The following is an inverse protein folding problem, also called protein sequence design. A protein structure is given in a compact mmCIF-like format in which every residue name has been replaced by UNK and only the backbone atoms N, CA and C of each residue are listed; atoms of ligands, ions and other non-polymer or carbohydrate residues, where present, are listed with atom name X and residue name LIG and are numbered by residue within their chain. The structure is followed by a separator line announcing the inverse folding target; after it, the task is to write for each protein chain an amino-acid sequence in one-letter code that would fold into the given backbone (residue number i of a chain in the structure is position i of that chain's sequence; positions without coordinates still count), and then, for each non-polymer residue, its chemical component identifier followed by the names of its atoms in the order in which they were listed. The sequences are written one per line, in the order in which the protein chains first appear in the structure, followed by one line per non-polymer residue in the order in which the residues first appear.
data_IF_668008761060
#
_entry.id   IF_668008761060
#
_cell.length_a   1.000
_cell.length_b   1.000
_cell.length_c   1.000
_cell.angle_alpha   90.00
_cell.angle_beta   90.00
_cell.angle_gamma   90.00
#
_symmetry.space_group_name_H-M   'P 1'
#
loop_
_entity.id
_entity.type
_entity.pdbx_description
1 polymer ?
#
# COMPACT_ATOMS: atom_id res chain seq x y z
N UNK A 1 6.34 -33.99 -27.95
CA UNK A 1 5.18 -32.80 -27.61
C UNK A 1 4.65 -33.14 -26.47
N UNK A 2 5.23 -31.72 -25.45
CA UNK A 2 4.30 -31.51 -24.26
C UNK A 2 3.11 -30.97 -24.70
N UNK A 3 2.15 -31.56 -24.25
CA UNK A 3 0.60 -31.03 -24.05
C UNK A 3 0.66 -29.99 -23.16
N UNK A 4 0.81 -28.54 -22.81
CA UNK A 4 0.50 -27.91 -22.03
C UNK A 4 -0.48 -28.19 -21.10
N UNK A 5 -0.77 -28.59 -19.96
CA UNK A 5 -1.93 -28.66 -18.96
C UNK A 5 -2.50 -27.37 -19.38
N UNK A 6 -4.10 -28.10 -19.26
CA UNK A 6 -5.16 -26.64 -19.64
C UNK A 6 -5.02 -25.81 -18.73
N UNK A 7 -4.94 -24.39 -19.13
CA UNK A 7 -5.53 -23.55 -18.19
C UNK A 7 -6.42 -23.39 -17.61
N UNK A 8 -6.55 -23.77 -16.45
CA UNK A 8 -7.72 -23.66 -15.54
C UNK A 8 -8.29 -22.09 -15.32
N UNK A 9 -9.00 -21.70 -16.61
CA UNK A 9 -9.75 -20.07 -16.41
C UNK A 9 -11.08 -20.37 -15.50
N UNK A 10 -10.78 -19.99 -14.14
CA UNK A 10 -11.13 -19.98 -12.93
C UNK A 10 -11.82 -18.13 -13.79
N UNK A 11 -13.43 -18.44 -14.13
CA UNK A 11 -13.93 -17.05 -15.02
C UNK A 11 -13.73 -16.05 -13.55
N UNK A 12 -13.06 -14.84 -13.38
CA UNK A 12 -13.44 -13.57 -12.75
C UNK A 12 -14.72 -13.63 -12.57
N UNK A 13 -14.91 -12.88 -11.52
CA UNK A 13 -16.14 -13.10 -11.20
C UNK A 13 -17.02 -11.49 -11.56
N UNK A 14 -17.12 -11.96 -12.81
CA UNK A 14 -17.30 -10.18 -13.58
C UNK A 14 -18.87 -9.40 -13.45
N UNK A 15 -18.83 -10.07 -11.96
CA UNK A 15 -20.81 -9.41 -11.24
C UNK A 15 -20.08 -8.34 -10.13
N UNK A 16 -18.70 -8.69 -9.65
CA UNK A 16 -18.42 -7.24 -8.52
C UNK A 16 -17.77 -6.15 -9.05
N UNK A 17 -18.41 -5.00 -8.72
CA UNK A 17 -18.35 -4.31 -8.89
C UNK A 17 -16.98 -3.73 -8.23
N UNK A 18 -16.12 -2.69 -8.96
CA UNK A 18 -14.66 -2.23 -8.39
C UNK A 18 -14.82 -1.85 -6.88
N UNK A 19 -14.22 -2.11 -6.53
CA UNK A 19 -14.13 -1.36 -4.48
C UNK A 19 -13.46 0.28 -4.55
N UNK A 20 -14.34 1.15 -3.75
CA UNK A 20 -14.05 2.78 -4.06
C UNK A 20 -13.90 3.43 -2.68
N UNK A 21 -13.30 4.38 -2.70
CA UNK A 21 -13.24 5.27 -1.29
C UNK A 21 -14.73 4.90 -0.62
N UNK A 22 -15.73 5.87 -1.68
CA UNK A 22 -16.83 5.90 -0.95
C UNK A 22 -17.40 4.41 -0.47
N UNK A 23 -17.25 3.35 -1.20
CA UNK A 23 -17.67 1.94 -0.35
C UNK A 23 -17.06 1.87 0.99
N UNK A 24 -15.68 1.86 0.84
CA UNK A 24 -14.92 1.33 2.21
C UNK A 24 -15.51 2.65 3.01
N UNK A 25 -16.18 3.88 2.89
CA UNK A 25 -16.18 4.42 4.07
C UNK A 25 -17.42 3.71 4.34
N UNK A 26 -18.33 3.49 3.45
CA UNK A 26 -19.52 2.96 3.91
C UNK A 26 -19.17 1.81 5.14
N UNK A 27 -18.41 0.81 4.63
CA UNK A 27 -18.08 -0.28 5.14
C UNK A 27 -17.98 0.06 6.50
N UNK A 28 -16.63 0.67 7.00
CA UNK A 28 -16.33 1.43 8.41
C UNK A 28 -17.21 2.34 9.12
N UNK A 29 -18.39 2.45 8.01
CA UNK A 29 -19.69 3.29 8.83
C UNK A 29 -20.96 2.12 9.19
N UNK A 30 -20.70 1.20 8.73
CA UNK A 30 -21.59 -0.02 8.85
C UNK A 30 -21.11 -0.85 9.99
N UNK A 31 -19.68 -0.83 10.33
CA UNK A 31 -19.17 -1.85 11.31
C UNK A 31 -18.61 -3.21 10.26
N UNK A 32 -18.89 -3.27 8.98
CA UNK A 32 -18.57 -4.22 7.49
C UNK A 32 -16.76 -4.29 7.34
N UNK A 33 -16.32 -5.56 7.81
CA UNK A 33 -14.59 -5.44 8.01
C UNK A 33 -14.18 -5.66 6.59
N UNK A 34 -13.18 -4.98 6.35
CA UNK A 34 -12.72 -4.48 5.79
C UNK A 34 -11.19 -5.46 5.31
N UNK A 35 -11.68 -6.60 4.26
CA UNK A 35 -10.37 -7.27 4.04
C UNK A 35 -9.22 -6.87 2.94
N UNK A 36 -7.72 -6.71 3.65
CA UNK A 36 -6.60 -6.35 2.27
C UNK A 36 -5.65 -7.38 2.80
N UNK A 37 -5.01 -7.66 1.61
CA UNK A 37 -4.21 -8.59 1.43
C UNK A 37 -2.83 -8.04 0.63
N UNK A 38 -1.69 -8.33 0.75
CA UNK A 38 -0.48 -8.09 -0.05
C UNK A 38 -0.50 -8.87 -0.86
N UNK A 39 0.04 -8.45 -2.40
CA UNK A 39 -0.18 -9.52 -3.60
C UNK A 39 1.25 -8.41 -4.38
N UNK A 40 2.15 -9.26 -4.94
CA UNK A 40 3.35 -8.57 -5.41
C UNK A 40 3.48 -9.18 -6.71
N UNK A 41 2.94 -10.03 -7.80
CA UNK A 41 2.57 -10.32 -8.88
C UNK A 41 1.37 -10.80 -9.24
N UNK A 42 1.47 -11.32 -10.42
CA UNK A 42 -0.13 -11.34 -11.21
C UNK A 42 -0.26 -12.71 -10.75
N UNK A 43 -0.09 -13.91 -10.01
CA UNK A 43 -0.59 -14.99 -9.97
C UNK A 43 -1.31 -14.89 -8.34
N UNK A 44 0.04 -13.68 -7.66
CA UNK A 44 -0.99 -13.84 -6.26
C UNK A 44 -1.89 -12.93 -6.25
N UNK A 45 -1.67 -11.93 -6.99
CA UNK A 45 -2.83 -10.70 -7.21
C UNK A 45 -4.32 -11.51 -7.92
N UNK A 46 -4.23 -12.27 -8.63
CA UNK A 46 -5.11 -12.82 -9.59
C UNK A 46 -5.62 -13.84 -8.55
N UNK A 47 -5.28 -14.65 -7.42
CA UNK A 47 -5.33 -15.57 -5.88
C UNK A 47 -5.97 -14.37 -5.35
N UNK A 48 -5.44 -13.22 -5.03
CA UNK A 48 -6.80 -12.33 -4.17
C UNK A 48 -7.83 -12.11 -4.94
N UNK A 49 -8.28 -11.55 -5.45
CA UNK A 49 -9.47 -11.26 -6.61
C UNK A 49 -10.45 -12.22 -6.57
N UNK A 50 -9.47 -13.40 -6.49
CA UNK A 50 -10.79 -14.92 -6.89
C UNK A 50 -11.08 -15.29 -5.66
N UNK A 51 -10.48 -14.53 -4.44
CA UNK A 51 -10.79 -15.01 -3.12
C UNK A 51 -11.77 -13.59 -2.10
N UNK A 52 -12.31 -12.50 -3.29
CA UNK A 52 -12.70 -11.67 -2.90
C UNK A 52 -12.58 -10.86 -1.91
N UNK A 53 -11.02 -10.29 -1.69
CA UNK A 53 -11.03 -9.39 -0.90
C UNK A 53 -10.86 -8.00 -1.61
N UNK A 54 -11.13 -6.89 -0.85
CA UNK A 54 -11.77 -5.36 -0.75
C UNK A 54 -10.34 -5.02 -1.18
N UNK A 55 -9.31 -4.96 -0.48
CA UNK A 55 -8.17 -4.08 -1.23
C UNK A 55 -6.99 -5.30 -0.82
N UNK A 56 -6.07 -4.30 -1.98
CA UNK A 56 -4.41 -5.11 -2.32
C UNK A 56 -3.48 -4.65 -1.99
N UNK A 57 -2.69 -4.32 -1.14
CA UNK A 57 -1.46 -3.70 -1.13
C UNK A 57 0.06 -4.34 -1.80
N UNK A 58 0.68 -3.89 -2.57
CA UNK A 58 2.11 -3.65 -3.06
C UNK A 58 2.76 -3.28 -2.37
N UNK A 59 2.94 -4.16 -1.50
CA UNK A 59 3.93 -2.95 -0.10
C UNK A 59 5.45 -3.24 -0.73
N UNK A 60 6.46 -2.42 -0.34
CA UNK A 60 7.58 -2.12 0.03
C UNK A 60 8.42 -3.49 0.67
N UNK A 61 7.60 -4.28 1.32
CA UNK A 61 8.43 -5.71 2.00
C UNK A 61 8.66 -6.52 0.71
N UNK A 62 7.59 -6.25 -0.58
CA UNK A 62 8.12 -6.75 -1.52
C UNK A 62 9.70 -6.96 -1.86
N UNK A 63 10.38 -6.20 -1.65
CA UNK A 63 11.83 -5.90 -1.32
C UNK A 63 12.50 -7.22 -0.99
N UNK A 64 11.94 -7.63 0.25
CA UNK A 64 12.56 -9.04 1.04
C UNK A 64 12.17 -10.22 0.79
N UNK A 65 10.71 -10.26 0.25
CA UNK A 65 9.57 -11.30 0.21
C UNK A 65 9.94 -11.95 -1.07
N UNK A 66 10.11 -11.33 -1.87
CA UNK A 66 10.33 -11.35 -3.80
C UNK A 66 11.59 -11.09 -3.86
N UNK A 67 12.34 -9.94 -3.75
CA UNK A 67 13.47 -9.66 -4.49
C UNK A 67 14.85 -10.49 -3.87
N UNK A 68 14.70 -10.71 -2.60
CA UNK A 68 15.46 -11.05 -1.44
C UNK A 68 16.55 -9.91 -1.00
N UNK A 69 15.62 -9.10 -0.59
CA UNK A 69 16.82 -7.82 -0.36
C UNK A 69 16.60 -7.86 1.62
N UNK A 70 17.29 -7.82 2.17
CA UNK A 70 17.69 -8.41 3.56
C UNK A 70 16.80 -7.45 4.40
N UNK A 71 16.32 -5.75 3.74
CA UNK A 71 15.79 -4.68 4.47
C UNK A 71 14.62 -4.37 3.02
N UNK A 72 13.66 -3.28 3.51
CA UNK A 72 13.29 -2.07 2.37
C UNK A 72 13.55 -1.19 1.97
N UNK A 73 14.84 -1.08 2.90
CA UNK A 73 15.33 0.68 2.64
C UNK A 73 16.16 0.67 0.89
N UNK A 74 16.57 -0.54 0.72
CA UNK A 74 17.43 -0.57 -1.01
C UNK A 74 16.93 -0.62 -1.60
N UNK A 75 15.47 -0.93 -2.13
CA UNK A 75 14.52 -1.25 -3.09
C UNK A 75 14.28 0.16 -3.53
N UNK A 76 14.32 0.20 -4.93
CA UNK A 76 14.52 1.32 -5.66
C UNK A 76 12.83 1.87 -5.77
N UNK A 77 12.00 2.82 -6.31
CA UNK A 77 10.99 2.97 -7.09
C UNK A 77 10.52 2.28 -8.27
N UNK A 78 11.56 2.27 -8.90
CA UNK A 78 10.93 1.22 -10.03
C UNK A 78 10.76 -0.17 -9.67
N UNK A 79 11.75 -0.81 -9.27
CA UNK A 79 11.12 -2.31 -8.42
C UNK A 79 10.15 -2.28 -7.84
N UNK A 80 9.46 -1.54 -7.48
CA UNK A 80 8.21 -1.17 -6.27
C UNK A 80 7.01 -1.05 -7.53
N UNK A 81 7.12 -0.14 -8.48
CA UNK A 81 5.88 0.04 -9.69
C UNK A 81 6.03 -1.48 -10.63
N UNK A 82 7.37 -1.71 -11.07
CA UNK A 82 7.07 -2.99 -11.72
C UNK A 82 5.97 -4.34 -10.97
N UNK A 83 6.52 -4.09 -9.44
CA UNK A 83 5.50 -5.66 -8.75
C UNK A 83 4.10 -4.95 -8.88
N UNK A 84 3.88 -3.43 -8.77
CA UNK A 84 2.80 -2.93 -9.00
C UNK A 84 1.81 -3.55 -10.20
N UNK A 85 2.49 -2.78 -11.09
CA UNK A 85 1.85 -3.04 -12.43
C UNK A 85 1.41 -4.41 -12.67
N UNK A 86 2.45 -5.67 -12.43
CA UNK A 86 2.26 -7.03 -12.51
C UNK A 86 1.11 -7.51 -11.27
N UNK A 87 0.97 -6.85 -10.38
CA UNK A 87 -0.19 -7.21 -9.70
C UNK A 87 -1.45 -6.16 -10.18
N UNK A 88 -1.12 -5.28 -10.60
CA UNK A 88 -2.28 -4.78 -11.66
C UNK A 88 -3.24 -5.76 -12.51
N UNK A 89 -2.29 -6.44 -13.07
CA UNK A 89 -3.23 -7.11 -14.58
C UNK A 89 -3.57 -8.05 -13.78
N UNK A 90 -3.49 -8.62 -12.85
CA UNK A 90 -4.54 -10.06 -11.55
C UNK A 90 -5.91 -9.26 -11.00
N UNK A 91 -6.18 -8.05 -11.00
CA UNK A 91 -6.56 -7.10 -10.10
C UNK A 91 -8.59 -6.44 -11.54
N UNK A 92 -9.18 -7.11 -10.95
CA UNK A 92 -10.24 -5.85 -11.41
C UNK A 92 -11.04 -5.45 -10.68
N UNK A 93 -11.30 -5.91 -9.30
CA UNK A 93 -12.36 -5.21 -7.95
C UNK A 93 -11.52 -4.76 -7.39
N UNK A 94 -10.76 -5.38 -6.36
CA UNK A 94 -10.03 -4.63 -5.33
C UNK A 94 -9.56 -2.89 -5.10
N UNK A 95 -9.35 -2.75 -4.34
CA UNK A 95 -9.09 -1.46 -4.43
C UNK A 95 -7.27 -1.11 -4.36
N UNK A 96 -6.75 -0.98 -4.97
CA UNK A 96 -5.55 -1.11 -5.39
C UNK A 96 -4.69 -0.52 -4.40
N UNK A 97 -3.37 -0.35 -3.54
CA UNK A 97 -2.64 0.35 -2.59
C UNK A 97 -1.13 0.18 -3.32
N UNK A 98 -0.48 1.06 -3.43
CA UNK A 98 0.55 0.86 -4.08
C UNK A 98 2.03 1.78 -2.86
N UNK A 99 2.47 1.01 -2.12
CA UNK A 99 3.52 1.09 -1.22
C UNK A 99 4.86 2.49 -1.85
N UNK A 100 4.73 3.66 -1.24
CA UNK A 100 6.14 4.45 -1.73
C UNK A 100 7.17 3.99 -0.69
N UNK A 101 8.05 3.51 -1.52
CA UNK A 101 9.87 2.72 -1.23
C UNK A 101 10.40 4.29 0.07
N UNK A 102 11.58 4.02 0.31
CA UNK A 102 12.16 5.14 1.21
C UNK A 102 12.95 5.62 0.22
N UNK A 103 13.08 6.69 0.80
CA UNK A 103 13.88 7.54 0.07
C UNK A 103 12.92 8.36 -1.49
N UNK A 104 11.86 7.86 -1.54
CA UNK A 104 11.14 8.13 -2.56
C UNK A 104 10.03 9.33 -2.47
N UNK A 105 9.91 9.80 -1.10
CA UNK A 105 8.82 10.79 -1.03
C UNK A 105 9.45 12.02 0.15
N UNK A 106 10.19 11.31 0.81
CA UNK A 106 10.88 12.02 2.38
C UNK A 106 11.45 13.74 1.81
N UNK A 107 11.84 13.83 0.24
CA UNK A 107 13.20 15.01 0.52
C UNK A 107 11.84 16.39 0.44
N UNK A 108 10.72 16.14 -0.80
CA UNK A 108 10.00 17.47 -0.97
C UNK A 108 8.48 17.04 -0.85
N UNK A 109 7.67 17.85 -1.02
CA UNK A 109 6.10 17.65 -1.66
C UNK A 109 6.32 17.34 -3.02
N UNK A 110 6.82 17.77 -3.71
CA UNK A 110 6.79 17.95 -4.90
C UNK A 110 7.93 16.45 -5.17
N UNK A 111 8.48 16.10 -4.53
CA UNK A 111 8.44 14.47 -5.48
C UNK A 111 7.77 13.88 -4.62
N UNK A 112 7.25 13.90 -3.25
CA UNK A 112 6.34 12.68 -3.02
C UNK A 112 4.78 12.75 -3.57
N UNK A 113 4.32 13.72 -4.53
CA UNK A 113 3.38 14.42 -5.50
C UNK A 113 3.70 12.90 -6.75
N UNK A 114 5.07 13.77 -6.90
CA UNK A 114 5.92 13.14 -8.30
C UNK A 114 5.76 11.43 -8.50
N UNK A 115 6.04 10.89 -7.21
CA UNK A 115 6.12 9.23 -7.30
C UNK A 115 5.01 8.83 -6.86
N UNK A 116 4.14 9.23 -6.01
CA UNK A 116 2.49 8.63 -6.30
C UNK A 116 1.71 9.22 -7.42
N UNK A 117 2.04 9.78 -8.27
CA UNK A 117 2.06 10.24 -9.78
C UNK A 117 1.84 8.93 -10.35
N UNK A 118 3.10 8.71 -10.30
CA UNK A 118 4.07 7.29 -10.94
C UNK A 118 3.00 5.81 -10.62
N UNK A 119 2.58 5.73 -9.06
CA UNK A 119 1.95 4.93 -9.10
C UNK A 119 0.52 4.80 -9.63
N UNK A 120 0.11 5.92 -9.74
CA UNK A 120 -1.15 5.93 -10.15
C UNK A 120 -1.74 5.70 -11.97
N UNK A 121 -0.79 6.31 -12.43
CA UNK A 121 -0.52 6.70 -14.09
C UNK A 121 0.15 5.14 -14.48
N UNK A 122 1.45 4.99 -14.26
CA UNK A 122 1.54 4.06 -14.68
C UNK A 122 1.17 2.11 -14.10
N UNK A 123 0.89 2.56 -12.80
CA UNK A 123 0.74 1.02 -12.31
C UNK A 123 -1.26 0.90 -11.86
N UNK A 124 -1.67 1.86 -11.90
CA UNK A 124 -3.56 2.22 -12.06
C UNK A 124 -3.45 1.98 -10.54
N UNK A 125 -2.50 2.37 -9.62
CA UNK A 125 -3.13 2.41 -8.11
C UNK A 125 -4.14 3.46 -7.94
N UNK A 126 -5.07 3.06 -6.44
CA UNK A 126 -6.56 3.73 -6.51
C UNK A 126 -6.03 4.66 -5.28
N UNK A 127 -4.70 4.46 -4.68
CA UNK A 127 -4.10 4.76 -3.74
C UNK A 127 -2.41 4.85 -3.55
N UNK A 128 -2.14 5.43 -2.35
CA UNK A 128 -0.63 5.33 -2.39
C UNK A 128 -0.25 5.20 -0.71
N UNK A 129 0.30 3.94 -0.28
CA UNK A 129 0.85 4.16 1.29
C UNK A 129 2.31 5.11 2.00
N UNK A 130 2.42 5.52 2.76
CA UNK A 130 3.51 5.74 3.18
C UNK A 130 3.64 5.50 4.69
N UNK A 131 4.86 6.10 5.09
CA UNK A 131 5.11 5.67 6.35
C UNK A 131 5.15 7.01 7.55
N UNK A 132 5.21 6.58 8.57
CA UNK A 132 5.67 7.71 9.34
C UNK A 132 4.79 8.55 9.91
N UNK A 133 4.77 9.70 11.43
CA UNK A 133 3.48 10.59 11.51
C UNK A 133 3.76 11.61 12.39
N UNK A 134 5.70 11.90 11.68
CA UNK A 134 6.26 12.92 12.06
C UNK A 134 5.80 14.53 11.36
N UNK A 135 6.24 15.47 11.42
CA UNK A 135 5.71 16.69 10.48
C UNK A 135 6.21 16.34 9.10
N UNK A 136 7.28 15.75 8.91
CA UNK A 136 7.46 15.01 7.64
C UNK A 136 6.39 14.20 6.24
N UNK A 137 6.15 13.21 7.31
CA UNK A 137 5.32 12.48 6.62
C UNK A 137 4.16 13.05 6.70
N UNK A 138 3.46 13.58 7.75
CA UNK A 138 1.90 14.77 7.72
C UNK A 138 1.98 15.74 6.16
N UNK A 139 3.14 16.30 5.93
CA UNK A 139 3.29 17.26 5.05
C UNK A 139 2.68 16.52 3.78
N UNK A 140 3.81 15.14 3.71
CA UNK A 140 3.61 14.47 2.01
C UNK A 140 2.51 14.38 2.35
N UNK A 141 2.08 13.71 2.50
CA UNK A 141 0.83 13.42 3.01
C UNK A 141 -0.37 14.24 2.79
N UNK A 142 -0.57 15.06 3.04
CA UNK A 142 -0.64 15.97 2.83
C UNK A 142 -0.93 16.85 1.52
N UNK A 143 -0.11 16.99 1.06
CA UNK A 143 0.78 17.04 -0.16
C UNK A 143 -0.20 16.15 -1.79
N UNK A 144 -0.01 14.89 -0.91
CA UNK A 144 -0.40 14.19 -2.49
C UNK A 144 -1.80 13.86 -2.14
N UNK A 145 -2.61 14.48 -0.87
CA UNK A 145 -4.01 14.48 -1.39
C UNK A 145 -4.25 15.25 -1.88
N UNK A 146 -3.77 16.76 -1.66
CA UNK A 146 -4.05 17.84 -2.06
C UNK A 146 -3.84 17.55 -3.22
N UNK A 147 -2.75 16.72 -4.24
CA UNK A 147 -3.03 16.41 -5.56
C UNK A 147 -4.21 15.64 -6.18
N UNK A 148 -4.94 15.15 -5.37
CA UNK A 148 -6.03 14.52 -5.78
C UNK A 148 -6.11 13.11 -6.02
N UNK A 149 -5.00 12.17 -4.64
CA UNK A 149 -4.19 11.00 -4.96
C UNK A 149 -4.79 10.53 -3.45
N UNK A 150 -5.61 9.21 -2.75
CA UNK A 150 -5.82 9.15 -1.80
C UNK A 150 -4.20 8.47 -1.06
N UNK A 151 -4.20 8.69 0.58
CA UNK A 151 -3.35 8.26 0.89
C UNK A 151 -3.77 7.68 2.27
N UNK A 152 -2.70 6.38 2.16
CA UNK A 152 -2.87 5.16 3.51
C UNK A 152 -1.66 5.57 4.28
N UNK A 153 -1.99 6.22 5.74
CA UNK A 153 -1.34 6.82 6.30
C UNK A 153 -0.51 5.20 7.44
N UNK A 154 0.68 4.99 7.72
CA UNK A 154 1.71 3.89 8.34
C UNK A 154 2.10 4.37 9.65
N UNK A 155 1.59 3.68 10.64
CA UNK A 155 2.27 4.30 11.91
C UNK A 155 1.99 3.11 13.33
N UNK A 156 3.13 3.71 13.79
CA UNK A 156 3.50 2.11 14.79
C UNK A 156 5.23 1.34 14.62
N UNK A 157 5.18 0.32 13.82
CA UNK A 157 6.40 -0.21 13.38
C UNK A 157 6.07 0.32 11.80
N UNK A 158 7.31 0.77 11.64
CA UNK A 158 7.86 1.72 9.99
C UNK A 158 8.76 0.77 9.88
N UNK A 159 8.78 0.06 8.80
CA UNK A 159 10.16 -0.69 8.48
C UNK A 159 11.52 0.07 7.76
N UNK A 160 10.97 1.28 7.37
CA UNK A 160 11.75 2.39 6.73
C UNK A 160 12.64 2.80 7.37
N UNK A 161 11.70 3.14 8.90
CA UNK A 161 12.67 3.79 9.78
C UNK A 161 13.33 2.27 11.12
N UNK A 162 13.72 1.70 10.74
CA UNK A 162 13.65 0.46 11.74
C UNK A 162 15.24 0.59 12.37
N UNK A 163 16.07 1.46 11.43
CA UNK A 163 17.20 1.29 12.59
C UNK A 163 17.28 3.01 13.30
N UNK A 164 16.10 3.58 13.12
CA UNK A 164 16.03 4.71 14.49
C UNK A 164 14.89 4.30 15.21
N UNK A 165 14.47 2.57 15.20
CA UNK A 165 13.54 2.25 15.95
C UNK A 165 14.22 0.92 16.71
N UNK A 166 15.05 0.78 16.71
CA UNK A 166 16.44 -0.07 16.94
C UNK A 166 15.99 -1.78 16.69
N UNK A 167 15.23 -2.02 15.36
CA UNK A 167 14.72 -3.00 14.40
C UNK A 167 13.55 -2.86 14.48
N UNK A 168 13.13 -4.33 14.15
CA UNK A 168 11.69 -4.68 14.42
C UNK A 168 11.35 -5.30 15.21
N UNK A 169 10.98 -4.03 15.97
CA UNK A 169 10.31 -4.23 17.61
C UNK A 169 8.75 -3.60 17.82
N UNK A 170 7.93 -4.15 18.50
CA UNK A 170 6.39 -3.88 18.74
C UNK A 170 6.45 -2.65 19.24
N UNK A 171 5.99 -1.82 18.56
CA UNK A 171 5.75 0.14 18.90
C UNK A 171 4.36 -0.08 20.23
N UNK A 172 4.32 0.53 20.81
CA UNK A 172 3.19 1.10 21.43
C UNK A 172 3.23 0.36 22.85
N UNK A 173 4.21 -0.08 23.49
CA UNK A 173 4.52 -0.40 24.29
C UNK A 173 4.24 0.07 25.84
N UNK A 174 4.65 1.77 25.94
CA UNK A 174 4.29 2.66 27.12
C UNK A 174 3.05 3.19 26.55
N UNK A 175 2.39 3.43 27.93
CA UNK A 175 1.22 5.04 27.70
C UNK A 175 2.14 5.70 26.70
N UNK A 176 2.77 6.84 26.77
CA UNK A 176 3.43 7.96 26.30
C UNK A 176 3.65 6.90 24.57
N UNK A 177 4.11 6.15 24.08
CA UNK A 177 4.30 5.71 23.13
C UNK A 177 2.43 5.50 22.34
N UNK A 178 2.11 4.61 23.41
CA UNK A 178 0.51 4.82 22.72
C UNK A 178 0.47 5.56 22.07
N UNK A 179 0.05 7.01 23.43
CA UNK A 179 -0.43 8.19 23.08
C UNK A 179 0.30 9.12 21.64
N UNK A 180 1.50 8.57 21.61
CA UNK A 180 2.25 9.58 20.23
C UNK A 180 1.79 8.98 19.36
N UNK A 181 1.39 7.23 19.02
CA UNK A 181 1.13 6.68 17.97
C UNK A 181 -0.37 7.17 17.37
N UNK A 182 -0.91 7.06 18.64
CA UNK A 182 -2.64 7.50 17.98
C UNK A 182 -2.46 9.07 18.05
N UNK A 183 -1.97 10.14 18.21
CA UNK A 183 -1.75 11.41 17.89
C UNK A 183 -1.20 11.27 16.51
N UNK A 184 -0.09 10.76 15.83
CA UNK A 184 0.71 10.66 14.40
C UNK A 184 -0.85 10.01 13.73
N UNK A 185 -1.69 9.36 14.39
CA UNK A 185 -2.33 9.03 13.33
C UNK A 185 -3.88 9.79 13.04
N UNK A 186 -3.95 10.08 13.99
CA UNK A 186 -4.62 11.81 13.68
C UNK A 186 -4.41 12.48 13.04
N UNK A 187 -3.23 12.69 13.03
CA UNK A 187 -2.68 13.96 12.24
C UNK A 187 -2.53 13.16 11.28
N UNK A 188 -2.02 12.37 10.48
CA UNK A 188 -2.51 11.25 9.02
C UNK A 188 -4.00 11.95 8.87
N UNK A 189 -4.92 11.34 9.44
CA UNK A 189 -6.50 11.68 9.14
C UNK A 189 -6.66 13.05 8.96
N UNK A 190 -6.46 13.78 9.45
CA UNK A 190 -6.32 15.84 8.97
C UNK A 190 -5.72 16.05 7.95
N UNK A 191 -4.57 15.18 7.54
CA UNK A 191 -3.81 15.54 6.53
C UNK A 191 -4.60 15.26 5.28
N UNK A 192 -5.40 14.08 5.17
CA UNK A 192 -6.26 13.75 4.49
C UNK A 192 -6.57 12.42 3.90
#
# INVERSE_FOLDING_TARGET
MSTMPNQIEVPLDASRLPMTLPRLADMKRLGEPIVMVTAYDYPSALAAEKAGVDMVLVGDSGAMTVLGYDSTVPVELDEILMLAKAARRGLSSPFLVGDLPFGSYEVSDEQAVTTALRFVKEAGCAAVKLEGGGPTSVARARAISSAGIPVMGHVGLTPQTSTALGGYRAQGKTAQQALLIRDQAIALEQAG
#
